data_IF_271699654796
#
_entry.id   IF_271699654796
#
_cell.length_a   1.000
_cell.length_b   1.000
_cell.length_c   1.000
_cell.angle_alpha   90.00
_cell.angle_beta   90.00
_cell.angle_gamma   90.00
#
_symmetry.space_group_name_H-M   'P 1'
#
loop_
_entity.id
_entity.type
_entity.pdbx_description
1 polymer ?
#
# COMPACT_ATOMS: atom_id res chain seq x y z
N UNK A 1 120.69 -7.99 63.07
CA UNK A 1 119.43 -7.67 63.35
C UNK A 1 118.63 -8.10 62.45
N UNK A 2 117.30 -9.00 61.92
CA UNK A 2 116.75 -10.05 62.80
C UNK A 2 115.64 -10.59 62.17
N UNK A 3 115.11 -12.10 62.32
CA UNK A 3 114.00 -12.87 61.64
C UNK A 3 112.86 -11.53 62.01
N UNK A 4 111.74 -12.45 61.22
CA UNK A 4 111.49 -13.39 60.36
C UNK A 4 110.39 -13.90 59.16
N UNK A 5 110.67 -14.94 58.63
CA UNK A 5 109.35 -15.34 57.54
C UNK A 5 108.45 -14.83 58.34
N UNK A 6 107.30 -15.55 57.39
CA UNK A 6 106.30 -16.57 57.08
C UNK A 6 105.95 -17.15 56.24
N UNK A 7 105.62 -18.30 56.15
CA UNK A 7 105.31 -19.53 54.89
C UNK A 7 103.90 -19.15 54.33
N UNK A 8 104.10 -19.55 52.89
CA UNK A 8 102.65 -20.06 52.38
C UNK A 8 102.96 -20.90 50.89
N UNK A 9 102.45 -21.99 51.11
CA UNK A 9 101.78 -22.89 49.72
C UNK A 9 101.34 -22.61 48.64
N UNK A 10 101.75 -22.40 47.38
CA UNK A 10 100.50 -22.68 46.99
C UNK A 10 100.65 -23.80 45.67
N UNK A 11 100.02 -24.54 45.35
CA UNK A 11 99.73 -25.40 44.00
C UNK A 11 100.65 -25.31 42.74
N UNK A 12 100.84 -26.42 41.68
CA UNK A 12 100.15 -26.75 40.28
C UNK A 12 99.03 -26.10 39.35
N UNK A 13 99.58 -24.92 38.54
CA UNK A 13 98.92 -24.29 37.87
C UNK A 13 99.12 -25.24 36.33
N UNK A 14 99.24 -25.99 35.70
CA UNK A 14 99.60 -26.39 34.42
C UNK A 14 98.61 -27.37 34.08
N UNK A 15 97.97 -27.93 35.20
CA UNK A 15 96.77 -29.00 34.61
C UNK A 15 95.30 -28.01 34.57
N UNK A 16 95.04 -27.15 35.08
CA UNK A 16 93.54 -26.72 35.53
C UNK A 16 93.35 -25.86 33.97
N UNK A 17 94.13 -25.40 33.03
CA UNK A 17 93.51 -24.40 31.85
C UNK A 17 92.98 -25.26 31.13
N UNK A 18 93.95 -26.72 30.80
CA UNK A 18 93.68 -27.24 29.49
C UNK A 18 92.33 -27.69 30.44
N UNK A 19 91.51 -28.40 30.98
CA UNK A 19 90.66 -29.23 31.83
C UNK A 19 89.59 -27.89 31.57
N UNK A 20 89.86 -26.64 31.83
CA UNK A 20 88.26 -25.69 31.72
C UNK A 20 88.39 -25.71 30.69
N UNK A 21 89.34 -25.27 29.57
CA UNK A 21 89.11 -24.95 28.12
C UNK A 21 87.73 -26.13 27.48
N UNK A 22 88.61 -27.05 27.97
CA UNK A 22 87.72 -28.57 27.50
C UNK A 22 86.13 -28.64 28.13
N UNK A 23 86.03 -27.71 29.42
CA UNK A 23 84.38 -28.12 29.82
C UNK A 23 83.84 -27.02 29.23
N UNK A 24 84.67 -25.54 28.91
CA UNK A 24 83.76 -24.43 28.53
C UNK A 24 83.33 -24.61 26.85
N UNK A 25 84.39 -25.61 26.23
CA UNK A 25 83.77 -25.61 24.55
C UNK A 25 82.63 -26.74 24.52
N UNK A 26 82.82 -27.68 25.47
CA UNK A 26 81.66 -28.51 25.54
C UNK A 26 80.35 -28.18 26.42
N UNK A 27 80.71 -27.31 27.26
CA UNK A 27 78.77 -26.45 27.89
C UNK A 27 78.75 -25.45 26.31
N UNK A 28 79.71 -25.02 25.95
CA UNK A 28 79.37 -23.79 24.68
C UNK A 28 78.71 -24.98 23.84
N UNK A 29 78.92 -26.18 23.19
CA UNK A 29 78.47 -26.80 22.40
C UNK A 29 77.32 -27.56 22.66
N UNK A 30 76.61 -27.99 24.14
CA UNK A 30 75.44 -28.34 24.09
C UNK A 30 74.28 -26.87 24.24
N UNK A 31 74.91 -25.98 24.78
CA UNK A 31 74.22 -24.96 24.94
C UNK A 31 73.74 -24.11 23.35
N UNK A 32 74.59 -24.27 22.46
CA UNK A 32 74.46 -24.20 21.13
C UNK A 32 73.74 -24.49 20.44
N UNK A 33 73.65 -25.97 20.83
CA UNK A 33 72.83 -27.25 20.21
C UNK A 33 71.36 -26.85 20.77
N UNK A 34 71.31 -26.54 22.16
CA UNK A 34 70.03 -25.91 22.81
C UNK A 34 69.13 -24.79 21.72
N UNK A 35 69.77 -23.88 21.46
CA UNK A 35 69.59 -22.77 20.95
C UNK A 35 69.33 -22.99 19.65
N UNK A 36 69.34 -23.78 18.96
CA UNK A 36 69.51 -24.31 17.50
C UNK A 36 67.44 -24.70 17.43
N UNK A 37 67.85 -25.73 18.67
CA UNK A 37 66.37 -26.23 18.45
C UNK A 37 65.56 -25.19 18.67
N UNK A 38 65.64 -24.38 19.86
CA UNK A 38 64.82 -23.16 20.27
C UNK A 38 64.01 -22.21 19.17
N UNK A 39 65.40 -22.15 17.81
CA UNK A 39 65.39 -21.33 16.93
C UNK A 39 64.35 -22.42 15.70
N UNK A 40 64.73 -23.42 15.48
CA UNK A 40 63.87 -24.72 14.63
C UNK A 40 62.54 -24.39 15.00
N UNK A 41 61.82 -24.76 16.54
CA UNK A 41 60.93 -24.46 16.70
C UNK A 41 60.32 -23.39 16.62
N UNK A 42 61.09 -22.45 17.19
CA UNK A 42 60.43 -21.04 16.67
C UNK A 42 59.96 -20.43 15.41
N UNK A 43 60.91 -21.24 14.32
CA UNK A 43 60.52 -21.12 12.92
C UNK A 43 59.64 -21.71 12.26
N UNK A 44 59.15 -22.85 12.67
CA UNK A 44 58.16 -23.87 12.56
C UNK A 44 57.03 -23.11 13.41
N UNK A 45 57.14 -22.80 14.44
CA UNK A 45 55.67 -22.16 15.03
C UNK A 45 55.72 -21.25 14.13
N UNK A 46 56.11 -19.50 13.46
CA UNK A 46 55.73 -18.83 12.76
C UNK A 46 55.40 -19.12 11.35
N UNK A 47 55.97 -19.97 10.88
CA UNK A 47 55.36 -20.89 9.51
C UNK A 47 53.96 -21.03 9.74
N UNK A 48 53.44 -21.85 10.81
CA UNK A 48 52.19 -22.27 11.63
C UNK A 48 51.49 -21.32 11.29
N UNK A 49 51.52 -20.12 12.29
CA UNK A 49 50.82 -18.73 12.27
C UNK A 49 50.72 -18.03 11.09
N UNK A 50 51.75 -18.53 10.10
CA UNK A 50 51.39 -17.63 8.95
C UNK A 50 50.18 -18.69 8.06
N UNK A 51 50.40 -19.77 7.95
CA UNK A 51 49.76 -20.79 7.41
C UNK A 51 48.43 -20.89 7.81
N UNK A 52 48.25 -20.69 9.39
CA UNK A 52 46.61 -20.15 10.16
C UNK A 52 46.14 -18.76 9.50
N UNK A 53 46.82 -17.64 9.30
CA UNK A 53 46.56 -16.59 9.24
C UNK A 53 45.54 -16.33 7.52
N UNK A 54 46.66 -17.11 6.68
CA UNK A 54 45.76 -17.06 5.14
C UNK A 54 44.70 -18.51 5.47
N UNK A 55 44.70 -19.19 5.86
CA UNK A 55 43.46 -20.50 6.14
C UNK A 55 42.32 -19.72 6.42
N UNK A 56 42.89 -18.64 7.56
CA UNK A 56 42.16 -17.51 7.75
C UNK A 56 40.91 -16.62 6.43
N UNK A 57 41.88 -15.98 5.99
CA UNK A 57 41.92 -15.14 4.97
C UNK A 57 40.52 -15.86 3.77
N UNK A 58 40.86 -17.42 3.33
CA UNK A 58 40.58 -18.33 2.72
C UNK A 58 39.24 -18.44 3.08
N UNK A 59 39.07 -18.55 4.49
CA UNK A 59 37.78 -19.07 5.17
C UNK A 59 36.92 -17.85 5.22
N UNK A 60 37.06 -16.41 5.34
CA UNK A 60 36.44 -15.28 5.27
C UNK A 60 36.24 -15.10 3.47
N UNK A 61 36.61 -15.42 2.92
CA UNK A 61 36.68 -14.78 1.81
C UNK A 61 35.91 -15.87 0.33
N UNK A 62 35.56 -17.25 1.42
CA UNK A 62 34.75 -18.22 1.35
C UNK A 62 33.04 -17.88 1.64
N UNK A 63 33.14 -17.40 2.55
CA UNK A 63 32.36 -16.87 3.41
C UNK A 63 31.34 -16.03 2.81
N UNK A 64 31.62 -14.94 2.05
CA UNK A 64 31.83 -14.13 1.21
C UNK A 64 30.95 -14.30 0.07
N UNK A 65 32.08 -15.31 -0.63
CA UNK A 65 30.98 -15.93 -1.85
C UNK A 65 29.74 -16.73 -1.54
N UNK A 66 29.73 -17.69 -0.24
CA UNK A 66 28.56 -17.88 -0.04
C UNK A 66 27.38 -17.19 0.15
N UNK A 67 27.64 -15.84 0.94
CA UNK A 67 26.97 -14.84 1.17
C UNK A 67 26.17 -14.10 -0.17
N UNK A 68 27.13 -14.23 -1.24
CA UNK A 68 26.64 -13.83 -2.32
C UNK A 68 25.80 -14.70 -3.44
N UNK A 69 25.22 -16.01 -2.87
CA UNK A 69 24.55 -17.07 -3.68
C UNK A 69 23.38 -16.95 -3.37
N UNK A 70 22.74 -17.48 -4.95
CA UNK A 70 21.05 -17.74 -4.22
C UNK A 70 20.52 -18.77 -3.26
N UNK A 71 19.57 -18.58 -2.61
CA UNK A 71 19.19 -19.35 -1.61
C UNK A 71 19.29 -20.94 -2.02
N UNK A 72 18.73 -20.87 -3.26
CA UNK A 72 18.09 -22.54 -3.60
C UNK A 72 19.75 -23.06 -4.01
N UNK A 73 20.84 -22.46 -4.50
CA UNK A 73 21.95 -22.77 -4.13
C UNK A 73 23.04 -23.51 -3.00
N UNK A 74 22.26 -22.52 -1.99
CA UNK A 74 22.98 -21.93 -0.89
C UNK A 74 22.52 -23.84 0.56
N UNK A 75 20.65 -23.87 -0.24
CA UNK A 75 20.43 -24.95 0.19
C UNK A 75 20.65 -26.14 0.20
N UNK A 76 21.61 -27.07 1.16
CA UNK A 76 21.94 -28.08 0.87
C UNK A 76 23.35 -28.28 0.40
N UNK A 77 24.06 -27.09 0.14
CA UNK A 77 25.37 -26.90 -0.19
C UNK A 77 26.36 -27.27 0.90
N UNK A 78 27.21 -28.84 0.30
CA UNK A 78 28.19 -29.17 0.56
C UNK A 78 29.45 -29.87 -0.62
N UNK A 79 30.06 -28.52 -0.68
CA UNK A 79 31.18 -28.77 -1.63
C UNK A 79 32.79 -28.75 -1.15
N UNK A 80 33.70 -29.80 -1.57
CA UNK A 80 35.22 -29.31 -1.23
C UNK A 80 36.08 -28.58 -2.42
N UNK A 81 36.72 -27.91 -1.96
CA UNK A 81 37.46 -26.91 -3.42
C UNK A 81 39.41 -27.28 -2.73
N UNK A 82 39.75 -27.19 -3.53
CA UNK A 82 41.31 -26.56 -3.84
C UNK A 82 42.36 -25.33 -3.94
N UNK A 83 42.74 -24.47 -3.24
CA UNK A 83 43.20 -23.70 -3.39
C UNK A 83 44.57 -23.14 -3.13
N UNK A 84 45.86 -23.47 -4.11
CA UNK A 84 47.16 -23.17 -4.01
C UNK A 84 47.50 -21.51 -3.78
N UNK A 85 48.20 -21.38 -2.09
CA UNK A 85 49.06 -20.39 -2.26
C UNK A 85 50.53 -20.71 -1.62
N UNK A 86 51.15 -19.49 -2.48
CA UNK A 86 52.44 -19.43 -2.48
C UNK A 86 53.26 -21.69 -2.26
N UNK A 87 52.94 -22.14 -2.87
CA UNK A 87 53.25 -23.76 -2.94
C UNK A 87 52.75 -24.69 -2.26
N UNK A 88 51.60 -23.85 -1.37
CA UNK A 88 50.78 -24.86 -0.42
C UNK A 88 49.26 -25.14 -0.53
N UNK A 89 48.83 -26.15 -0.47
CA UNK A 89 47.61 -26.71 -1.04
C UNK A 89 46.71 -26.56 0.16
N UNK A 90 45.79 -25.26 -0.01
CA UNK A 90 44.23 -25.46 1.13
C UNK A 90 43.64 -26.12 0.37
N UNK A 91 42.76 -27.02 1.35
CA UNK A 91 41.77 -27.83 1.02
C UNK A 91 40.31 -27.03 1.67
N UNK A 92 39.67 -26.31 0.95
CA UNK A 92 38.38 -25.58 1.45
C UNK A 92 36.67 -26.61 1.22
N UNK A 93 36.10 -27.02 2.73
CA UNK A 93 34.95 -26.98 2.37
C UNK A 93 34.35 -26.28 2.92
N UNK A 94 33.09 -25.90 1.96
CA UNK A 94 32.13 -25.24 1.83
C UNK A 94 30.35 -25.41 2.70
N UNK A 95 30.09 -25.66 3.53
CA UNK A 95 28.90 -26.35 4.08
C UNK A 95 27.60 -25.52 4.35
N UNK A 96 26.20 -25.66 4.18
CA UNK A 96 24.88 -24.63 4.70
C UNK A 96 24.52 -25.63 5.34
N UNK A 97 23.70 -25.23 6.14
CA UNK A 97 22.62 -26.30 7.07
C UNK A 97 21.81 -24.87 7.95
N UNK A 98 20.46 -25.59 7.56
CA UNK A 98 19.46 -24.92 8.30
C UNK A 98 19.47 -25.05 9.66
N UNK A 99 19.08 -23.53 10.61
CA UNK A 99 18.95 -23.60 11.76
C UNK A 99 17.35 -23.25 11.91
N UNK A 100 16.55 -23.65 12.30
CA UNK A 100 14.73 -23.53 12.13
C UNK A 100 14.78 -23.18 14.16
N UNK A 101 14.64 -21.45 13.97
CA UNK A 101 13.94 -21.21 15.48
C UNK A 101 12.01 -21.86 15.27
N UNK A 102 11.61 -22.08 16.24
CA UNK A 102 10.25 -22.35 16.29
C UNK A 102 9.48 -20.62 17.06
N UNK A 103 9.36 -20.02 15.90
CA UNK A 103 8.58 -18.79 15.98
C UNK A 103 7.33 -18.59 16.48
N UNK A 104 6.69 -18.61 17.54
CA UNK A 104 5.41 -18.55 18.80
C UNK A 104 4.72 -17.70 17.85
N UNK A 105 5.20 -16.43 17.31
CA UNK A 105 4.48 -15.64 16.77
C UNK A 105 4.74 -14.95 15.55
N UNK A 106 3.75 -14.85 14.66
CA UNK A 106 4.05 -14.00 12.80
C UNK A 106 3.57 -13.10 13.51
N UNK A 107 4.35 -12.34 13.87
CA UNK A 107 4.35 -10.51 13.99
C UNK A 107 4.43 -9.77 12.61
N UNK A 108 3.62 -9.52 12.37
CA UNK A 108 3.09 -8.85 10.99
C UNK A 108 4.13 -7.29 10.74
N UNK A 109 5.27 -7.38 11.37
CA UNK A 109 6.61 -6.65 11.04
C UNK A 109 7.06 -7.16 10.36
N UNK A 110 7.41 -6.67 8.96
CA UNK A 110 8.17 -7.30 8.02
C UNK A 110 9.37 -8.15 8.53
N UNK A 111 9.09 -9.09 7.69
CA UNK A 111 10.52 -9.97 8.17
C UNK A 111 10.29 -10.89 9.56
N UNK A 112 9.39 -11.02 10.11
CA UNK A 112 9.29 -12.03 11.50
C UNK A 112 8.44 -13.03 11.66
N UNK A 113 8.10 -13.94 10.82
CA UNK A 113 7.54 -15.43 11.19
C UNK A 113 8.82 -16.42 11.08
N UNK A 114 9.03 -17.76 11.57
CA UNK A 114 10.19 -18.28 11.45
C UNK A 114 11.38 -18.31 10.43
N UNK A 115 12.57 -17.59 11.49
CA UNK A 115 13.71 -17.40 11.05
C UNK A 115 14.34 -19.12 10.51
N UNK A 116 13.84 -19.01 9.50
CA UNK A 116 14.60 -20.33 8.42
C UNK A 116 16.02 -19.58 8.21
N UNK A 117 17.03 -19.84 9.22
CA UNK A 117 18.27 -18.81 9.03
C UNK A 117 19.17 -20.43 8.27
N UNK A 118 19.97 -19.71 7.17
CA UNK A 118 20.93 -20.84 6.96
C UNK A 118 21.65 -20.10 7.81
N UNK A 119 22.98 -21.48 8.40
CA UNK A 119 24.18 -21.45 8.48
C UNK A 119 24.85 -21.76 7.69
N UNK A 120 25.75 -20.95 7.43
CA UNK A 120 27.43 -21.25 6.30
C UNK A 120 28.75 -20.94 6.92
N UNK A 121 28.87 -22.50 6.68
CA UNK A 121 30.57 -22.54 7.60
C UNK A 121 31.33 -22.69 6.35
N UNK A 122 32.70 -22.31 6.79
CA UNK A 122 33.95 -22.58 5.50
C UNK A 122 34.87 -23.17 6.76
N UNK A 123 35.52 -24.36 6.10
CA UNK A 123 36.68 -25.51 6.68
C UNK A 123 37.44 -25.23 5.97
N UNK A 124 38.72 -24.91 6.73
CA UNK A 124 40.03 -24.89 5.63
C UNK A 124 41.11 -25.79 6.66
N UNK A 125 41.41 -26.49 5.85
CA UNK A 125 42.74 -27.66 6.25
C UNK A 125 43.86 -27.44 5.18
N UNK A 126 45.18 -27.62 5.64
CA UNK A 126 46.75 -27.64 5.04
C UNK A 126 47.26 -29.06 5.20
N UNK A 127 48.22 -29.72 4.59
CA UNK A 127 48.93 -30.87 5.03
C UNK A 127 49.78 -31.14 5.83
N UNK A 128 50.41 -29.92 6.50
CA UNK A 128 51.18 -29.64 7.94
C UNK A 128 50.63 -29.40 8.58
N UNK A 129 48.80 -29.17 9.04
CA UNK A 129 47.87 -29.14 10.08
C UNK A 129 48.43 -30.20 11.12
N UNK A 130 48.75 -31.41 10.56
CA UNK A 130 48.35 -32.71 11.44
C UNK A 130 47.02 -33.10 12.38
N UNK A 131 46.91 -33.06 13.44
CA UNK A 131 45.81 -33.43 14.47
C UNK A 131 45.11 -32.07 14.85
N UNK A 132 45.78 -30.93 14.74
CA UNK A 132 45.52 -29.64 15.12
C UNK A 132 44.06 -29.40 14.54
N UNK A 133 43.16 -28.50 15.40
CA UNK A 133 41.99 -28.19 14.89
C UNK A 133 41.87 -26.95 13.64
N UNK A 134 40.76 -27.28 12.43
CA UNK A 134 40.90 -27.01 11.07
C UNK A 134 40.36 -25.37 11.50
N UNK A 135 40.85 -24.53 10.70
CA UNK A 135 40.59 -23.12 10.94
C UNK A 135 38.81 -23.11 10.14
N UNK A 136 37.52 -22.49 10.97
CA UNK A 136 36.48 -22.83 10.66
C UNK A 136 35.95 -20.98 10.67
N UNK A 137 35.21 -20.84 9.80
CA UNK A 137 34.30 -19.47 10.25
C UNK A 137 32.89 -19.73 9.57
N UNK A 138 32.25 -19.73 10.91
CA UNK A 138 30.67 -19.79 10.47
C UNK A 138 29.74 -18.33 10.52
N UNK A 139 28.88 -18.27 9.91
CA UNK A 139 27.95 -17.12 9.30
C UNK A 139 26.42 -17.13 9.23
N UNK A 140 25.74 -16.67 9.22
CA UNK A 140 24.28 -17.04 9.41
C UNK A 140 23.91 -15.82 7.84
N UNK A 141 23.28 -16.54 6.93
CA UNK A 141 22.20 -16.24 6.32
C UNK A 141 20.51 -16.36 6.38
N UNK A 142 20.37 -14.88 6.25
CA UNK A 142 18.32 -15.05 6.21
C UNK A 142 17.67 -14.99 5.15
N UNK A 143 17.56 -16.41 4.85
CA UNK A 143 16.66 -16.27 3.41
C UNK A 143 15.16 -15.47 2.95
N UNK A 144 15.15 -14.68 1.75
CA UNK A 144 14.04 -14.07 1.64
C UNK A 144 12.72 -15.33 1.90
N UNK A 145 11.24 -15.10 2.74
CA UNK A 145 10.82 -15.90 2.89
C UNK A 145 10.22 -16.42 1.63
N UNK A 146 9.95 -17.92 1.80
CA UNK A 146 9.56 -18.29 -0.02
C UNK A 146 11.19 -18.74 -0.77
N UNK A 147 12.12 -18.45 -0.73
CA UNK A 147 13.18 -18.85 -1.34
C UNK A 147 13.72 -19.96 -1.39
N UNK A 148 13.14 -21.25 -0.27
CA UNK A 148 13.71 -22.07 0.04
C UNK A 148 13.52 -23.90 -0.63
N UNK A 149 11.78 -23.13 -1.52
CA UNK A 149 11.79 -24.11 -2.00
C UNK A 149 11.55 -23.91 -3.78
N UNK A 150 12.00 -24.22 -4.74
CA UNK A 150 12.19 -23.65 -6.30
C UNK A 150 10.82 -23.97 -6.65
N UNK A 151 10.72 -22.84 -7.45
CA UNK A 151 8.66 -22.25 -8.09
C UNK A 151 8.18 -21.79 -6.79
N UNK A 152 8.89 -21.94 -5.87
CA UNK A 152 7.85 -20.93 -4.72
C UNK A 152 8.14 -19.88 -4.48
N UNK A 153 6.98 -19.01 -3.55
CA UNK A 153 7.22 -17.62 -2.78
C UNK A 153 6.16 -17.99 -1.73
N UNK A 154 5.89 -16.59 -1.16
CA UNK A 154 5.13 -16.00 0.32
C UNK A 154 4.30 -15.08 -0.31
N UNK A 155 3.30 -15.23 0.52
CA UNK A 155 1.88 -14.09 0.40
C UNK A 155 1.69 -13.55 1.71
N UNK A 156 2.16 -12.12 1.84
CA UNK A 156 1.76 -11.19 3.28
C UNK A 156 0.18 -10.20 2.80
N UNK A 157 -0.98 -10.99 3.39
CA UNK A 157 -1.60 -9.93 3.58
C UNK A 157 -2.18 -8.87 4.58
N UNK A 158 -2.47 -7.70 4.92
CA UNK A 158 -2.55 -6.89 5.80
C UNK A 158 -3.76 -6.31 5.49
N UNK A 159 -4.67 -6.50 6.52
CA UNK A 159 -6.03 -5.72 6.98
C UNK A 159 -5.63 -4.41 7.94
N UNK A 160 -6.63 -3.22 7.63
CA UNK A 160 -6.14 -2.14 8.53
C UNK A 160 -7.73 -1.62 8.08
N UNK A 161 -8.09 -0.52 9.47
CA UNK A 161 -9.33 -0.06 9.71
C UNK A 161 -9.14 1.29 8.89
N UNK A 162 -10.21 2.13 8.73
CA UNK A 162 -10.27 3.15 8.82
C UNK A 162 -8.86 4.44 8.81
N UNK A 163 -8.93 3.98 10.56
CA UNK A 163 -7.56 4.72 11.59
C UNK A 163 -6.40 4.27 11.05
N UNK A 164 -5.31 3.14 10.37
CA UNK A 164 -4.85 2.39 10.11
C UNK A 164 -4.74 1.56 11.12
N UNK A 165 -5.34 0.91 12.12
CA UNK A 165 -5.39 0.41 13.00
C UNK A 165 -5.33 -1.32 12.44
N UNK A 166 -4.62 -2.15 12.91
CA UNK A 166 -5.00 -3.78 12.76
C UNK A 166 -6.00 -4.35 12.73
N UNK A 167 -7.01 -4.75 11.86
CA UNK A 167 -7.60 -5.88 11.89
C UNK A 167 -7.54 -7.34 12.36
N UNK A 168 -7.53 -7.78 13.45
CA UNK A 168 -7.34 -8.61 13.66
C UNK A 168 -8.92 -9.83 13.92
N UNK A 169 -8.72 -11.15 13.49
CA UNK A 169 -9.61 -11.58 13.46
C UNK A 169 -10.32 -12.39 11.51
N UNK A 170 -9.89 -11.32 10.77
CA UNK A 170 -9.94 -11.54 9.38
C UNK A 170 -9.76 -13.09 8.59
N UNK A 171 -10.03 -13.59 8.82
CA UNK A 171 -10.34 -15.16 8.02
C UNK A 171 -9.93 -15.28 6.08
N UNK A 172 -8.74 -15.54 5.68
CA UNK A 172 -8.19 -15.17 4.56
C UNK A 172 -8.32 -17.04 3.82
N UNK A 173 -8.65 -17.23 2.80
CA UNK A 173 -8.10 -18.42 1.98
C UNK A 173 -8.17 -17.94 0.38
N UNK A 174 -7.15 -18.84 0.04
CA UNK A 174 -6.43 -18.53 -1.54
C UNK A 174 -6.87 -19.94 -2.14
N UNK A 175 -7.03 -20.11 -3.53
CA UNK A 175 -7.07 -21.63 -4.31
C UNK A 175 -6.22 -20.71 -6.14
N UNK A 176 -5.70 -21.94 -6.28
CA UNK A 176 -5.26 -21.23 -7.51
C UNK A 176 -4.34 -22.67 -7.98
N UNK A 177 -2.82 -22.12 -8.12
CA UNK A 177 -1.43 -23.56 -8.40
C UNK A 177 -1.41 -24.65 -6.68
N UNK A 178 -2.00 -23.80 -5.73
CA UNK A 178 -2.14 -24.47 -4.44
C UNK A 178 -3.37 -24.23 -3.44
N UNK A 179 -3.52 -24.50 -2.48
CA UNK A 179 -4.80 -23.66 -1.53
C UNK A 179 -3.96 -23.24 -0.30
N UNK A 180 -4.04 -22.27 0.58
CA UNK A 180 -4.18 -21.60 1.86
C UNK A 180 -4.84 -21.26 2.52
N UNK A 181 -5.04 -21.41 3.63
CA UNK A 181 -6.34 -20.58 4.54
C UNK A 181 -5.37 -19.71 5.98
N UNK A 182 -5.77 -18.69 6.32
CA UNK A 182 -5.90 -18.04 7.72
C UNK A 182 -5.87 -17.47 8.02
N UNK A 183 -5.93 -16.42 9.61
CA UNK A 183 -6.48 -15.75 10.15
C UNK A 183 -5.45 -14.66 10.14
N UNK A 184 -5.89 -13.62 9.96
CA UNK A 184 -5.62 -12.06 10.85
C UNK A 184 -4.83 -12.40 12.07
N UNK A 185 -4.01 -12.35 12.63
CA UNK A 185 -3.25 -12.20 14.56
C UNK A 185 -3.60 -10.49 14.92
N UNK A 186 -2.77 -10.68 16.23
CA UNK A 186 -3.53 -8.92 16.52
C UNK A 186 -2.69 -8.03 15.53
N UNK A 187 -1.60 -8.20 14.84
CA UNK A 187 -1.18 -7.28 14.07
C UNK A 187 -1.59 -7.13 12.44
N UNK A 188 -2.88 -7.60 12.56
CA UNK A 188 -3.11 -7.24 11.29
C UNK A 188 -3.53 -7.60 10.38
N UNK A 189 -2.61 -8.97 10.09
CA UNK A 189 -2.14 -9.81 8.67
C UNK A 189 -2.12 -11.33 9.06
N UNK A 190 -1.43 -11.80 7.82
CA UNK A 190 -1.87 -13.27 8.04
C UNK A 190 -0.12 -13.43 6.80
N UNK A 191 0.74 -14.32 6.73
CA UNK A 191 1.99 -14.78 6.48
C UNK A 191 1.84 -16.04 5.85
N UNK A 192 1.85 -16.42 4.13
CA UNK A 192 1.79 -18.01 3.70
C UNK A 192 2.93 -18.27 3.60
N UNK A 193 3.87 -18.71 3.26
CA UNK A 193 4.91 -19.53 2.68
C UNK A 193 4.71 -20.47 1.93
N UNK A 194 5.85 -20.89 0.67
CA UNK A 194 5.97 -22.54 0.33
C UNK A 194 4.67 -22.38 -0.82
N UNK A 195 4.13 -21.31 -1.14
CA UNK A 195 3.64 -21.05 -1.99
C UNK A 195 3.59 -21.82 -3.58
N UNK A 196 3.33 -22.21 -3.95
CA UNK A 196 3.61 -22.51 -5.61
C UNK A 196 3.42 -21.40 -6.54
N UNK A 197 4.21 -20.92 -7.32
CA UNK A 197 4.10 -19.38 -8.09
C UNK A 197 2.84 -19.50 -9.05
N UNK A 198 2.45 -18.24 -9.34
CA UNK A 198 1.04 -17.91 -10.03
C UNK A 198 0.10 -16.97 -9.68
N UNK A 199 -1.30 -17.64 -9.88
CA UNK A 199 -2.55 -16.52 -9.61
C UNK A 199 -3.19 -17.00 -8.78
N UNK A 200 -4.10 -16.52 -7.57
CA UNK A 200 -4.21 -17.48 -6.49
C UNK A 200 -5.78 -16.18 -6.55
N UNK A 201 -7.06 -17.25 -6.39
CA UNK A 201 -8.05 -16.47 -5.86
C UNK A 201 -8.41 -16.09 -4.25
N UNK A 202 -8.00 -15.26 -3.90
CA UNK A 202 -8.06 -15.02 -2.07
C UNK A 202 -9.37 -14.52 -1.66
N UNK A 203 -10.34 -15.30 -0.93
CA UNK A 203 -10.87 -15.01 -0.49
C UNK A 203 -11.69 -14.50 0.53
N UNK A 204 -12.58 -13.72 1.59
CA UNK A 204 -12.30 -13.08 2.69
C UNK A 204 -13.36 -13.31 3.62
N UNK A 205 -13.15 -13.78 5.45
CA UNK A 205 -14.58 -14.00 6.17
C UNK A 205 -14.01 -13.14 7.46
N UNK A 206 -14.53 -13.80 8.51
CA UNK A 206 -14.11 -14.05 9.78
C UNK A 206 -14.94 -12.32 10.31
N UNK A 207 -13.63 -11.44 10.82
CA UNK A 207 -13.93 -10.02 11.10
C UNK A 207 -14.09 -9.04 10.14
N UNK A 208 -14.11 -9.68 8.91
CA UNK A 208 -14.32 -8.80 7.56
C UNK A 208 -16.03 -8.93 7.25
N UNK A 209 -17.07 -9.47 7.68
CA UNK A 209 -18.04 -10.21 7.26
C UNK A 209 -18.79 -8.56 7.60
N UNK A 210 -19.25 -8.53 7.07
CA UNK A 210 -20.62 -7.05 7.24
C UNK A 210 -19.46 -5.93 6.94
N UNK A 211 -18.26 -5.70 6.39
CA UNK A 211 -17.67 -4.38 6.48
C UNK A 211 -17.76 -3.93 5.12
N UNK A 212 -17.13 -2.83 5.18
CA UNK A 212 -16.73 -1.97 3.47
C UNK A 212 -15.53 -1.88 3.20
N UNK A 213 -14.83 -2.12 1.80
CA UNK A 213 -14.35 -1.18 1.62
C UNK A 213 -14.10 0.48 1.39
N UNK A 214 -13.32 1.02 0.69
CA UNK A 214 -13.61 2.67 0.54
C UNK A 214 -14.19 2.86 0.03
N UNK A 215 -14.39 1.77 -1.33
CA UNK A 215 -15.23 2.10 -2.50
C UNK A 215 -17.18 1.80 -1.87
N UNK A 216 -17.47 1.40 -0.57
CA UNK A 216 -18.51 0.83 0.05
C UNK A 216 -19.06 -0.41 -0.53
N UNK A 217 -18.23 -1.25 -1.09
CA UNK A 217 -18.13 -2.69 -1.50
C UNK A 217 -17.74 -3.59 -0.13
N UNK A 218 -18.77 -4.39 -0.14
CA UNK A 218 -18.23 -6.06 0.57
C UNK A 218 -17.17 -6.43 0.66
N UNK A 219 -16.44 -6.83 1.54
CA UNK A 219 -14.87 -7.63 1.08
C UNK A 219 -15.23 -9.13 -0.15
N UNK A 220 -14.95 -8.31 -1.40
CA UNK A 220 -15.34 -9.15 -2.12
C UNK A 220 -14.06 -10.29 -2.75
N UNK A 221 -14.16 -11.52 -3.50
CA UNK A 221 -12.79 -12.13 -3.93
C UNK A 221 -11.98 -11.52 -4.87
N UNK A 222 -10.77 -11.84 -4.22
CA UNK A 222 -9.37 -11.16 -5.23
C UNK A 222 -8.45 -11.39 -6.05
N UNK A 223 -7.90 -11.31 -6.80
CA UNK A 223 -6.93 -11.91 -7.54
C UNK A 223 -5.54 -11.48 -6.97
N UNK A 224 -4.69 -12.81 -6.43
CA UNK A 224 -3.81 -11.79 -6.19
C UNK A 224 -2.10 -12.93 -6.47
N UNK A 225 -1.24 -12.55 -6.51
CA UNK A 225 0.04 -13.27 -7.64
C UNK A 225 1.19 -13.66 -6.90
N UNK A 226 1.70 -14.82 -6.58
CA UNK A 226 3.00 -15.02 -5.73
C UNK A 226 4.17 -15.28 -6.66
N UNK A 227 4.82 -14.01 -6.94
CA UNK A 227 6.35 -14.88 -7.15
C UNK A 227 7.20 -15.31 -7.40
N UNK A 228 8.05 -16.58 -7.77
CA UNK A 228 8.86 -17.11 -6.92
C UNK A 228 10.62 -16.64 -6.32
N UNK A 229 10.55 -16.87 -5.17
CA UNK A 229 11.81 -16.58 -4.34
C UNK A 229 11.51 -15.08 -3.88
N UNK A 230 9.99 -14.68 -3.82
CA UNK A 230 9.73 -13.38 -3.19
C UNK A 230 8.44 -13.60 -2.13
N UNK A 231 8.40 -12.20 -1.74
CA UNK A 231 7.51 -12.15 -0.57
C UNK A 231 6.10 -11.35 -1.18
N UNK A 232 5.35 -11.65 -1.65
CA UNK A 232 4.18 -10.69 -2.60
C UNK A 232 2.93 -10.00 -0.99
N UNK A 233 3.17 -8.46 -1.11
CA UNK A 233 2.42 -7.95 0.37
C UNK A 233 1.15 -7.58 -0.93
N UNK A 234 -0.03 -7.68 -0.04
CA UNK A 234 -1.40 -7.03 -0.40
C UNK A 234 -1.92 -6.57 0.70
N UNK A 235 -2.65 -5.21 0.68
CA UNK A 235 -2.85 -4.29 1.44
C UNK A 235 -4.54 -4.45 1.23
N UNK A 236 -4.98 -4.35 2.44
CA UNK A 236 -6.78 -4.90 2.57
C UNK A 236 -7.24 -3.61 3.84
N UNK A 237 -7.78 -2.69 3.28
CA UNK A 237 -8.95 -1.54 3.79
C UNK A 237 -10.24 -1.74 4.55
N UNK A 238 -10.44 -2.32 5.49
CA UNK A 238 -11.86 -2.62 5.66
C UNK A 238 -12.66 -2.05 7.31
N UNK A 239 -13.78 -1.56 6.90
CA UNK A 239 -14.22 -1.09 8.52
C UNK A 239 -16.28 -1.04 8.25
N UNK A 240 -16.31 -1.39 9.42
CA UNK A 240 -17.91 -1.28 9.43
C UNK A 240 -18.56 0.25 8.95
N UNK A 241 -19.00 -0.13 8.04
CA UNK A 241 -20.25 0.45 7.28
C UNK A 241 -20.82 1.86 7.97
N UNK A 242 -20.98 2.95 7.64
CA UNK A 242 -21.59 4.10 8.22
C UNK A 242 -22.67 4.79 7.49
N UNK A 243 -23.60 5.80 7.51
CA UNK A 243 -24.09 6.27 6.66
C UNK A 243 -24.45 7.62 7.22
N UNK A 244 -24.73 8.35 5.41
CA UNK A 244 -25.01 10.07 5.75
C UNK A 244 -27.03 9.71 5.71
N UNK A 245 -27.43 10.65 6.73
CA UNK A 245 -28.92 10.64 6.87
C UNK A 245 -29.49 12.15 6.28
N UNK A 246 -30.56 12.57 6.17
CA UNK A 246 -31.45 13.59 5.38
C UNK A 246 -30.29 14.72 5.03
N UNK A 247 -29.56 14.20 3.96
CA UNK A 247 -29.21 15.33 2.90
C UNK A 247 -30.22 15.93 2.31
N UNK A 248 -30.42 17.05 3.21
CA UNK A 248 -31.56 18.16 2.41
C UNK A 248 -31.27 18.88 1.44
N UNK A 249 -32.21 19.62 0.90
CA UNK A 249 -31.89 20.50 -0.49
C UNK A 249 -32.89 21.97 -0.31
N UNK A 250 -32.47 23.04 -1.00
CA UNK A 250 -33.10 24.15 -1.09
C UNK A 250 -32.71 24.59 -2.05
N UNK A 251 -33.26 25.62 -2.63
CA UNK A 251 -33.26 27.00 -3.27
C UNK A 251 -33.63 28.25 -3.07
N UNK A 252 -33.34 29.28 -3.68
CA UNK A 252 -33.41 30.56 -3.42
C UNK A 252 -34.47 30.99 -4.48
N UNK A 253 -35.70 31.69 -4.34
CA UNK A 253 -37.25 31.94 -4.85
C UNK A 253 -36.73 32.95 -5.25
N UNK A 254 -37.84 33.73 -6.38
CA UNK A 254 -37.55 34.98 -7.11
C UNK A 254 -37.88 36.14 -6.29
N UNK A 255 -38.40 35.63 -4.96
CA UNK A 255 -38.64 36.56 -3.66
C UNK A 255 -37.38 36.67 -2.88
N UNK A 256 -36.25 36.15 -3.08
CA UNK A 256 -35.49 35.93 -2.52
C UNK A 256 -35.16 35.24 -0.88
N UNK A 257 -36.05 34.47 -0.85
CA UNK A 257 -36.21 33.08 -0.15
C UNK A 257 -36.08 32.20 -0.18
N UNK A 258 -35.25 31.71 1.09
CA UNK A 258 -34.88 30.52 0.83
C UNK A 258 -35.85 29.47 1.14
N UNK A 259 -36.20 28.15 0.07
CA UNK A 259 -37.39 27.01 0.40
C UNK A 259 -36.66 26.18 0.47
N UNK A 260 -37.17 24.66 1.11
CA UNK A 260 -37.10 24.13 1.07
C UNK A 260 -37.36 23.21 -0.41
N UNK A 261 -37.02 22.18 -0.97
CA UNK A 261 -36.70 21.52 -2.28
C UNK A 261 -37.25 20.30 -2.36
N UNK A 262 -37.69 19.26 -2.87
CA UNK A 262 -37.47 18.00 -3.35
C UNK A 262 -36.84 17.87 -4.41
N UNK A 263 -35.96 16.85 -4.42
CA UNK A 263 -34.96 15.96 -5.16
C UNK A 263 -34.50 14.18 -5.42
N UNK A 264 -34.02 14.07 -6.37
CA UNK A 264 -34.01 12.49 -6.45
C UNK A 264 -32.50 11.81 -6.13
N UNK A 265 -31.29 12.76 -6.18
CA UNK A 265 -30.03 12.35 -6.59
C UNK A 265 -29.41 13.25 -5.86
N UNK A 266 -28.53 12.46 -5.09
CA UNK A 266 -27.08 12.57 -4.24
C UNK A 266 -25.70 12.23 -4.78
N UNK A 267 -24.62 12.78 -5.14
CA UNK A 267 -23.68 11.98 -5.72
C UNK A 267 -22.81 12.41 -4.05
N UNK A 268 -22.16 11.14 -3.66
CA UNK A 268 -20.92 11.21 -2.53
C UNK A 268 -20.02 10.85 -2.98
N UNK A 269 -19.29 11.52 -2.58
CA UNK A 269 -17.38 11.72 -3.43
C UNK A 269 -16.36 11.74 -1.80
N UNK A 270 -15.25 11.33 -2.36
CA UNK A 270 -13.98 11.02 -1.51
C UNK A 270 -12.97 11.27 -2.31
N UNK A 271 -11.79 11.75 -1.74
CA UNK A 271 -10.70 11.76 -2.58
C UNK A 271 -9.51 10.47 -2.32
N UNK A 272 -10.29 9.11 -1.09
CA UNK A 272 -9.86 7.81 -1.15
C UNK A 272 -10.76 7.08 -2.33
N UNK A 273 -11.30 7.72 -2.60
CA UNK A 273 -12.43 6.39 -4.14
C UNK A 273 -12.11 6.40 -5.32
N UNK A 274 -11.86 5.56 -6.26
CA UNK A 274 -12.27 5.95 -7.31
C UNK A 274 -12.94 6.22 -8.30
N UNK A 275 -13.73 5.92 -7.68
CA UNK A 275 -15.89 6.22 -8.19
C UNK A 275 -16.22 7.23 -7.07
N UNK A 276 -16.80 8.32 -7.10
CA UNK A 276 -17.85 9.01 -6.44
C UNK A 276 -19.01 8.02 -6.72
N UNK A 277 -20.23 7.79 -5.89
CA UNK A 277 -21.36 6.82 -5.43
C UNK A 277 -22.58 7.85 -5.35
N UNK A 278 -23.22 7.42 -6.74
CA UNK A 278 -24.69 7.92 -6.81
C UNK A 278 -25.15 7.46 -6.12
N UNK A 279 -26.73 7.74 -5.10
CA UNK A 279 -27.91 7.34 -4.00
C UNK A 279 -28.69 7.96 -5.63
N UNK A 280 -29.91 7.51 -5.72
CA UNK A 280 -31.21 7.96 -5.93
C UNK A 280 -32.25 7.28 -5.39
N UNK A 281 -33.34 8.54 -5.15
CA UNK A 281 -34.86 8.15 -4.56
C UNK A 281 -35.64 8.69 -5.13
N UNK A 282 -36.80 8.73 -4.79
CA UNK A 282 -38.45 9.03 -5.62
C UNK A 282 -38.08 10.89 -5.20
N UNK A 283 -38.37 11.57 -5.47
CA UNK A 283 -38.36 13.00 -4.99
C UNK A 283 -38.72 13.12 -3.55
N UNK A 284 -37.95 13.95 -2.96
CA UNK A 284 -37.93 14.01 -1.11
C UNK A 284 -37.36 15.05 -0.81
N UNK A 285 -37.89 15.46 0.28
CA UNK A 285 -37.15 16.93 0.80
C UNK A 285 -35.59 16.12 0.98
N UNK A 286 -34.86 15.05 1.42
CA UNK A 286 -33.86 14.68 1.90
C UNK A 286 -33.94 13.17 1.40
N UNK A 287 -32.90 12.92 1.51
CA UNK A 287 -32.14 11.79 0.72
C UNK A 287 -31.29 11.34 1.82
N UNK A 288 -31.06 9.82 2.32
CA UNK A 288 -30.48 9.25 3.01
C UNK A 288 -29.49 8.03 2.06
N UNK A 289 -28.40 7.86 1.98
CA UNK A 289 -28.03 6.70 1.99
C UNK A 289 -28.09 5.51 2.72
N UNK A 290 -27.63 4.30 2.11
CA UNK A 290 -28.12 2.96 3.02
C UNK A 290 -26.44 2.98 3.79
N UNK A 291 -26.64 2.20 4.78
CA UNK A 291 -24.93 2.00 5.75
C UNK A 291 -24.17 1.00 4.89
N UNK A 292 -23.71 1.72 3.75
CA UNK A 292 -22.16 1.25 2.75
C UNK A 292 -21.41 2.19 2.58
N UNK A 293 -21.71 3.31 3.04
CA UNK A 293 -20.22 4.46 3.13
C UNK A 293 -18.83 3.50 4.17
N UNK A 294 -17.73 3.50 3.41
CA UNK A 294 -16.71 3.46 4.31
C UNK A 294 -15.73 4.64 5.23
N UNK A 295 -15.60 4.35 6.66
CA UNK A 295 -16.07 5.82 7.72
C UNK A 295 -14.30 6.48 7.71
N UNK A 296 -14.28 6.89 6.26
CA UNK A 296 -12.72 7.82 6.39
C UNK A 296 -12.42 9.01 7.59
N UNK A 297 -11.34 9.16 7.92
CA UNK A 297 -11.02 10.13 8.62
C UNK A 297 -11.53 11.87 8.01
N UNK A 298 -11.40 12.06 6.70
CA UNK A 298 -11.87 12.88 6.12
C UNK A 298 -13.21 12.79 5.66
N UNK A 299 -13.52 14.08 5.48
CA UNK A 299 -15.65 14.03 5.18
C UNK A 299 -15.82 13.66 3.56
N UNK A 300 -16.39 13.36 3.29
CA UNK A 300 -16.80 12.93 1.90
C UNK A 300 -17.56 14.64 1.25
N UNK A 301 -17.61 14.93 0.03
CA UNK A 301 -17.75 15.65 -0.60
C UNK A 301 -19.57 15.04 -0.92
N UNK A 302 -20.28 15.83 -0.84
CA UNK A 302 -22.00 15.81 -1.32
C UNK A 302 -22.28 16.25 -1.61
N UNK A 303 -23.19 16.48 -3.08
CA UNK A 303 -23.82 17.50 -3.66
C UNK A 303 -24.74 16.81 -4.74
N UNK A 304 -26.18 17.38 -5.10
CA UNK A 304 -27.02 16.85 -5.89
C UNK A 304 -26.70 16.92 -7.32
N UNK A 305 -27.18 15.77 -8.10
CA UNK A 305 -26.77 15.13 -9.28
C UNK A 305 -26.57 13.65 -9.60
N UNK A 306 -26.31 13.64 -10.69
CA UNK A 306 -26.04 11.93 -11.20
C UNK A 306 -24.66 11.77 -11.77
N UNK A 307 -23.60 12.62 -11.74
CA UNK A 307 -22.26 12.63 -12.00
C UNK A 307 -21.24 13.77 -11.76
N UNK A 308 -20.16 13.41 -11.70
CA UNK A 308 -19.44 14.59 -11.58
C UNK A 308 -19.09 15.89 -11.77
N UNK A 309 -19.70 15.79 -12.94
CA UNK A 309 -19.82 17.30 -13.53
C UNK A 309 -20.92 18.28 -12.81
N UNK A 310 -22.08 17.55 -12.28
CA UNK A 310 -22.63 18.48 -11.49
C UNK A 310 -22.09 19.13 -10.22
N UNK A 311 -21.13 18.54 -10.01
CA UNK A 311 -19.78 18.96 -8.40
C UNK A 311 -19.67 20.56 -8.94
N UNK A 312 -20.14 21.51 -7.71
CA UNK A 312 -20.47 22.73 -7.90
C UNK A 312 -18.92 23.39 -7.69
N UNK A 313 -17.71 22.53 -7.13
CA UNK A 313 -16.37 22.83 -6.52
C UNK A 313 -16.61 23.26 -5.26
N UNK A 314 -17.05 24.28 -5.17
CA UNK A 314 -17.54 24.97 -3.76
C UNK A 314 -19.04 26.08 -3.30
N UNK A 315 -19.01 26.62 -2.04
CA UNK A 315 -20.18 26.92 -2.12
C UNK A 315 -21.32 26.30 -1.33
N UNK A 316 -22.67 26.88 -1.77
CA UNK A 316 -23.38 26.43 -0.71
C UNK A 316 -24.17 25.22 -1.62
N UNK A 317 -24.17 24.50 -2.66
CA UNK A 317 -23.90 23.40 -3.59
C UNK A 317 -23.58 22.45 -3.10
N UNK A 318 -22.23 22.39 -2.26
CA UNK A 318 -21.93 20.87 -1.91
C UNK A 318 -21.76 21.25 -0.19
N UNK A 319 -21.87 19.93 0.24
CA UNK A 319 -21.25 19.97 1.60
C UNK A 319 -20.63 18.96 2.13
N UNK A 320 -20.19 19.00 3.57
CA UNK A 320 -19.02 17.62 3.80
C UNK A 320 -19.49 17.43 4.62
N UNK A 321 -19.40 16.25 5.04
CA UNK A 321 -19.49 15.18 6.15
C UNK A 321 -18.69 14.15 6.18
N UNK A 322 -18.28 14.03 7.84
CA UNK A 322 -17.22 12.50 8.12
C UNK A 322 -18.35 11.58 8.58
N UNK A 323 -18.21 10.26 8.16
CA UNK A 323 -19.06 9.46 8.66
C UNK A 323 -18.51 8.55 9.61
N UNK A 324 -19.16 8.62 10.80
CA UNK A 324 -18.84 7.82 11.47
C UNK A 324 -18.66 6.25 11.46
N UNK A 325 -17.61 5.68 12.16
CA UNK A 325 -17.79 3.61 11.98
C UNK A 325 -18.42 3.13 12.66
N UNK A 326 -19.40 2.71 11.91
CA UNK A 326 -20.38 2.06 11.92
C UNK A 326 -21.90 2.88 12.16
N UNK A 327 -21.20 3.92 12.12
CA UNK A 327 -22.32 4.83 12.67
C UNK A 327 -23.01 5.86 11.92
N UNK A 328 -23.64 6.42 11.98
CA UNK A 328 -24.82 7.75 11.60
C UNK A 328 -24.35 9.20 11.32
N UNK A 329 -24.28 9.75 10.74
CA UNK A 329 -23.97 11.16 10.29
C UNK A 329 -25.66 11.96 9.89
N UNK A 330 -25.62 13.20 10.16
CA UNK A 330 -26.66 14.08 9.42
C UNK A 330 -26.45 14.89 8.25
N UNK A 331 -26.57 14.71 6.85
CA UNK A 331 -26.15 15.83 6.17
C UNK A 331 -26.35 16.90 5.85
N UNK A 332 -25.82 17.14 4.96
CA UNK A 332 -25.75 18.53 4.44
C UNK A 332 -27.28 19.43 3.84
N UNK A 333 -27.45 20.46 4.44
CA UNK A 333 -28.37 21.05 3.28
C UNK A 333 -27.82 21.43 1.94
N UNK A 334 -28.12 21.09 0.96
CA UNK A 334 -27.69 21.48 -0.24
C UNK A 334 -28.25 22.59 -1.26
N UNK A 335 -27.79 23.88 -1.10
CA UNK A 335 -28.36 24.73 -2.31
C UNK A 335 -28.15 24.38 -4.16
N UNK A 336 -29.67 24.54 -4.01
CA UNK A 336 -29.66 23.87 -5.68
C UNK A 336 -30.31 25.12 -6.72
N UNK A 337 -29.52 25.34 -7.49
CA UNK A 337 -30.20 26.71 -8.56
C UNK A 337 -31.64 26.12 -9.19
N UNK A 338 -32.11 27.53 -9.56
CA UNK A 338 -33.30 27.36 -9.87
C UNK A 338 -33.42 28.00 -11.05
N UNK A 339 -33.95 27.91 -11.66
CA UNK A 339 -34.81 27.90 -13.67
C UNK A 339 -36.12 27.86 -13.56
N UNK A 340 -36.39 29.33 -13.85
CA UNK A 340 -37.20 30.17 -14.59
C UNK A 340 -38.02 30.08 -15.70
N UNK A 341 -38.60 29.04 -16.11
CA UNK A 341 -38.66 29.10 -17.74
C UNK A 341 -40.03 29.64 -17.80
N UNK A 342 -40.26 31.46 -18.57
CA UNK A 342 -41.07 31.77 -19.34
C UNK A 342 -41.00 31.30 -20.81
N UNK A 343 -42.50 30.46 -21.29
CA UNK A 343 -42.69 30.90 -22.62
C UNK A 343 -43.78 31.85 -23.17
N UNK A 344 -43.48 31.86 -24.35
CA UNK A 344 -43.74 33.60 -24.98
C UNK A 344 -44.01 32.79 -26.33
N UNK A 345 -44.96 32.96 -27.22
CA UNK A 345 -46.13 33.19 -28.32
C UNK A 345 -44.80 33.83 -29.66
N UNK A 346 -44.34 35.04 -29.01
CA UNK A 346 -43.73 35.49 -30.12
C UNK A 346 -42.27 35.37 -30.64
N UNK A 347 -41.50 35.84 -31.19
CA UNK A 347 -40.32 35.47 -32.02
C UNK A 347 -39.05 35.98 -31.18
N UNK A 348 -39.01 37.41 -30.13
CA UNK A 348 -38.08 37.42 -29.32
C UNK A 348 -38.17 38.51 -28.51
N UNK A 349 -37.31 38.78 -27.28
CA UNK A 349 -37.64 39.71 -26.38
C UNK A 349 -38.18 41.04 -26.98
N UNK A 350 -37.84 42.01 -27.59
CA UNK A 350 -38.79 42.92 -28.61
C UNK A 350 -39.41 42.54 -29.43
N UNK A 351 -40.25 41.50 -29.51
CA UNK A 351 -41.64 40.92 -29.89
C UNK A 351 -41.90 39.44 -29.36
N UNK A 352 -42.38 39.89 -27.64
CA UNK A 352 -42.48 38.62 -27.16
C UNK A 352 -44.01 38.05 -27.40
N UNK A 353 -44.97 38.80 -27.97
CA UNK A 353 -46.09 38.23 -27.80
C UNK A 353 -46.87 38.09 -26.79
N UNK A 354 -47.81 36.39 -26.67
CA UNK A 354 -48.64 36.16 -25.34
C UNK A 354 -48.23 35.00 -24.77
N UNK A 355 -48.23 35.43 -22.99
CA UNK A 355 -47.75 34.13 -22.34
C UNK A 355 -48.43 32.77 -23.20
N UNK A 356 -47.72 31.42 -23.17
CA UNK A 356 -47.89 30.00 -23.46
C UNK A 356 -48.38 29.60 -22.36
N UNK A 357 -49.65 29.10 -22.67
CA UNK A 357 -50.49 28.67 -20.97
C UNK A 357 -50.27 26.55 -21.80
N UNK A 358 -50.22 26.02 -21.31
CA UNK A 358 -49.92 24.46 -21.31
C UNK A 358 -48.96 24.20 -22.10
N UNK A 359 -48.09 24.83 -21.96
CA UNK A 359 -46.61 24.52 -23.28
C UNK A 359 -45.91 23.06 -22.34
N UNK A 360 -45.14 22.13 -22.94
CA UNK A 360 -44.80 21.15 -22.51
C UNK A 360 -43.00 21.75 -22.36
N UNK A 361 -42.14 21.69 -21.50
CA UNK A 361 -40.93 22.09 -21.22
C UNK A 361 -40.39 20.74 -20.71
N UNK A 362 -39.08 20.12 -21.27
CA UNK A 362 -37.85 19.36 -21.13
C UNK A 362 -36.89 20.22 -21.07
N UNK A 363 -35.76 19.21 -19.86
CA UNK A 363 -34.96 19.94 -19.87
C UNK A 363 -33.99 18.40 -19.98
N UNK A 364 -32.41 18.90 -20.19
CA UNK A 364 -31.90 17.35 -20.14
C UNK A 364 -30.15 18.03 -19.50
N UNK A 365 -29.71 17.13 -18.68
CA UNK A 365 -28.37 17.07 -18.38
C UNK A 365 -27.30 16.48 -19.36
N UNK A 366 -26.93 17.61 -20.22
CA UNK A 366 -25.89 16.97 -21.04
C UNK A 366 -24.63 16.57 -21.05
N UNK A 367 -24.44 16.75 -19.65
CA UNK A 367 -23.08 16.78 -19.15
C UNK A 367 -22.68 15.10 -18.62
N UNK A 368 -23.87 14.62 -17.93
CA UNK A 368 -24.17 12.95 -17.04
C UNK A 368 -24.64 12.31 -17.76
N UNK A 369 -25.26 12.94 -18.93
CA UNK A 369 -25.35 11.80 -20.20
C UNK A 369 -26.95 11.30 -20.15
N UNK A 370 -27.68 11.95 -18.21
CA UNK A 370 -28.61 11.50 -18.14
C UNK A 370 -29.55 12.50 -18.71
N UNK A 371 -30.90 12.01 -19.37
CA UNK A 371 -32.35 12.63 -19.42
C UNK A 371 -32.99 12.77 -18.15
N UNK A 372 -32.88 14.07 -18.00
CA UNK A 372 -33.76 14.38 -16.63
C UNK A 372 -34.92 15.23 -17.76
N UNK A 373 -36.18 14.44 -17.87
CA UNK A 373 -37.12 15.17 -18.96
C UNK A 373 -38.49 15.81 -17.88
N UNK A 374 -38.36 16.67 -17.15
CA UNK A 374 -39.13 17.13 -16.66
C UNK A 374 -40.24 17.81 -17.18
N UNK A 375 -41.38 17.02 -18.13
CA UNK A 375 -42.47 16.96 -18.75
C UNK A 375 -42.99 18.37 -17.93
N UNK A 376 -43.35 19.62 -17.83
CA UNK A 376 -44.41 20.62 -17.31
C UNK A 376 -44.98 21.05 -17.81
N UNK A 377 -46.30 20.89 -17.85
CA UNK A 377 -47.36 22.28 -18.37
C UNK A 377 -47.30 23.14 -17.98
N UNK A 378 -47.38 24.51 -18.92
CA UNK A 378 -46.75 26.00 -17.60
C UNK A 378 -48.18 26.13 -17.43
N UNK A 379 -47.86 27.36 -16.25
CA UNK A 379 -49.27 27.85 -16.03
C UNK A 379 -49.82 29.22 -16.92
N UNK A 380 -50.94 29.46 -16.86
CA UNK A 380 -51.57 30.79 -17.37
C UNK A 380 -50.74 31.91 -17.67
N UNK A 381 -49.84 31.97 -16.56
CA UNK A 381 -48.03 32.70 -16.97
C UNK A 381 -47.31 32.59 -17.70
N UNK A 382 -47.52 31.14 -18.51
CA UNK A 382 -46.60 30.61 -19.49
C UNK A 382 -45.17 29.72 -18.36
N UNK A 383 -45.38 29.99 -17.14
CA UNK A 383 -44.36 30.16 -16.51
C UNK A 383 -44.92 27.97 -15.72
N UNK A 384 -43.36 27.45 -15.78
CA UNK A 384 -43.35 26.00 -14.94
C UNK A 384 -43.50 26.00 -13.88
N UNK A 385 -44.38 25.45 -13.22
CA UNK A 385 -44.89 25.25 -12.00
C UNK A 385 -43.84 24.54 -11.12
N UNK A 386 -44.05 24.79 -9.94
CA UNK A 386 -42.98 24.35 -9.08
C UNK A 386 -44.10 23.07 -8.28
N UNK A 387 -42.40 22.31 -8.07
CA UNK A 387 -42.55 20.71 -7.41
C UNK A 387 -43.14 20.98 -6.20
N UNK A 388 -43.17 21.70 -5.12
CA UNK A 388 -43.19 21.93 -3.89
C UNK A 388 -44.61 23.32 -3.36
N UNK A 389 -44.87 23.52 -4.21
CA UNK A 389 -46.22 24.62 -4.20
C UNK A 389 -46.14 25.61 -4.03
N UNK A 390 -44.26 26.13 -4.35
CA UNK A 390 -44.02 27.60 -4.38
C UNK A 390 -44.49 28.02 -5.93
N UNK A 391 -43.20 29.20 -6.05
CA UNK A 391 -43.08 30.19 -7.02
C UNK A 391 -42.74 29.49 -8.22
N UNK A 392 -43.06 29.48 -9.37
CA UNK A 392 -42.67 28.30 -10.52
C UNK A 392 -41.38 28.71 -10.99
N UNK A 393 -40.73 27.26 -10.81
CA UNK A 393 -39.35 26.94 -11.34
C UNK A 393 -38.92 25.78 -10.76
N UNK A 394 -38.09 25.53 -11.82
CA UNK A 394 -37.44 24.21 -11.67
C UNK A 394 -36.10 23.77 -11.26
N UNK A 395 -36.12 23.26 -10.04
CA UNK A 395 -34.78 22.83 -9.49
C UNK A 395 -33.90 22.10 -10.30
N UNK A 396 -32.65 22.34 -10.25
CA UNK A 396 -31.80 21.23 -10.91
C UNK A 396 -30.10 21.36 -10.42
N UNK A 397 -29.49 20.04 -10.24
CA UNK A 397 -27.97 20.38 -9.93
C UNK A 397 -27.04 21.26 -10.85
N UNK A 398 -25.70 21.80 -10.13
CA UNK A 398 -25.11 22.20 -10.96
C UNK A 398 -24.81 21.68 -12.49
N UNK A 399 -24.66 22.37 -13.14
CA UNK A 399 -23.78 21.86 -14.68
C UNK A 399 -23.76 22.69 -15.71
N UNK A 400 -23.01 22.60 -16.78
CA UNK A 400 -22.56 23.38 -17.57
C UNK A 400 -23.25 23.69 -19.03
N UNK A 401 -23.76 22.24 -19.05
CA UNK A 401 -24.26 22.25 -20.69
C UNK A 401 -25.96 21.29 -19.95
N UNK A 402 -26.88 22.04 -19.79
CA UNK A 402 -28.27 21.74 -20.11
C UNK A 402 -28.71 22.12 -21.59
N UNK A 403 -29.36 21.26 -22.06
CA UNK A 403 -30.42 21.45 -23.09
C UNK A 403 -31.86 21.59 -22.44
N UNK A 404 -32.58 22.75 -23.27
CA UNK A 404 -33.81 23.01 -22.71
C UNK A 404 -35.01 23.27 -23.65
N UNK A 405 -35.54 22.57 -24.10
CA UNK A 405 -36.66 22.33 -25.05
C UNK A 405 -38.20 22.85 -24.56
N UNK A 406 -39.00 23.47 -24.95
CA UNK A 406 -40.39 23.77 -25.08
C UNK A 406 -41.00 23.83 -26.44
N UNK A 407 -42.56 22.88 -26.34
CA UNK A 407 -43.42 23.34 -27.09
C UNK A 407 -44.64 24.05 -26.48
N UNK A 408 -45.45 24.46 -27.80
CA UNK A 408 -46.62 24.80 -27.60
C UNK A 408 -47.96 23.16 -27.00
N UNK A 409 -48.65 23.65 -26.64
CA UNK A 409 -49.76 22.52 -26.32
C UNK A 409 -50.02 21.54 -27.19
N UNK A 410 -50.13 22.41 -28.91
CA UNK A 410 -50.05 21.64 -30.42
C UNK A 410 -48.85 21.20 -30.89
N UNK A 411 -47.90 20.99 -30.05
CA UNK A 411 -46.37 20.99 -30.41
C UNK A 411 -46.25 20.80 -31.67
N UNK A 412 -46.64 22.34 -32.53
CA UNK A 412 -46.12 22.59 -33.77
C UNK A 412 -45.32 23.84 -33.48
N UNK A 413 -45.29 24.69 -32.55
CA UNK A 413 -43.84 25.61 -32.77
C UNK A 413 -43.26 25.30 -31.55
N UNK A 414 -41.96 25.13 -31.75
CA UNK A 414 -40.72 24.53 -30.61
C UNK A 414 -39.78 25.01 -30.37
N UNK A 415 -38.81 25.17 -29.57
CA UNK A 415 -37.75 26.19 -29.00
C UNK A 415 -37.18 25.50 -28.79
N UNK A 416 -35.09 25.03 -28.54
CA UNK A 416 -34.65 24.44 -28.39
C UNK A 416 -32.85 25.49 -28.12
N UNK A 417 -32.55 25.47 -26.90
CA UNK A 417 -31.38 26.25 -26.52
C UNK A 417 -30.44 24.56 -25.68
N UNK A 418 -29.43 24.51 -25.94
CA UNK A 418 -28.32 23.89 -25.81
C UNK A 418 -26.73 25.12 -24.91
N UNK A 419 -26.30 23.74 -24.30
CA UNK A 419 -25.46 24.78 -23.47
C UNK A 419 -25.79 25.81 -22.70
N UNK A 420 -26.54 25.45 -21.38
CA UNK A 420 -27.12 26.24 -20.76
C UNK A 420 -26.29 25.87 -19.74
N UNK A 421 -25.68 26.83 -18.81
CA UNK A 421 -24.80 26.54 -17.54
C UNK A 421 -26.21 27.29 -16.75
N UNK A 422 -26.07 26.22 -15.85
CA UNK A 422 -27.08 26.35 -14.06
C UNK A 422 -25.39 26.41 -12.78
N UNK A 423 -24.53 27.03 -13.06
CA UNK A 423 -23.65 27.54 -11.96
C UNK A 423 -23.61 28.45 -10.80
N UNK A 424 -24.74 29.00 -10.70
CA UNK A 424 -24.76 29.68 -9.39
C UNK A 424 -26.02 29.68 -8.74
N UNK A 425 -25.93 29.89 -7.37
CA UNK A 425 -27.28 30.08 -6.56
C UNK A 425 -27.46 31.26 -5.94
N UNK A 426 -27.50 32.31 -6.55
CA UNK A 426 -27.19 33.90 -6.49
C UNK A 426 -28.75 34.33 -5.91
N UNK A 427 -28.79 35.76 -5.30
CA UNK A 427 -29.95 36.39 -4.87
C UNK A 427 -31.48 36.08 -5.64
N UNK A 428 -31.67 36.02 -7.03
CA UNK A 428 -32.79 35.55 -7.61
C UNK A 428 -32.21 34.34 -8.44
N UNK A 429 -33.13 33.13 -8.20
CA UNK A 429 -32.61 32.31 -9.78
C UNK A 429 -32.31 32.78 -11.17
N UNK A 430 -32.36 31.85 -11.80
CA UNK A 430 -32.06 31.94 -13.05
C UNK A 430 -33.21 31.96 -13.93
N UNK A 431 -33.62 33.26 -14.83
CA UNK A 431 -34.32 33.82 -15.54
C UNK A 431 -34.54 32.94 -17.00
N UNK A 432 -35.29 32.02 -17.75
CA UNK A 432 -35.30 31.61 -19.05
C UNK A 432 -36.57 32.20 -19.89
N UNK A 433 -36.47 33.23 -20.82
CA UNK A 433 -37.46 33.48 -21.65
C UNK A 433 -36.68 32.55 -23.33
N UNK A 434 -37.96 31.71 -23.04
CA UNK A 434 -38.08 31.12 -24.85
C UNK A 434 -39.09 31.48 -25.50
N UNK A 435 -38.92 31.97 -27.00
CA UNK A 435 -39.80 32.90 -27.57
C UNK A 435 -39.91 31.45 -28.89
N UNK A 436 -41.72 31.29 -28.85
CA UNK A 436 -41.92 29.92 -29.97
C UNK A 436 -42.33 30.30 -30.79
N UNK A 437 -42.57 31.58 -31.43
CA UNK A 437 -42.84 32.31 -32.85
C UNK A 437 -40.99 32.27 -33.42
N UNK A 438 -39.94 32.03 -33.13
CA UNK A 438 -39.29 32.08 -33.45
C UNK A 438 -38.31 31.24 -34.22
N UNK A 439 -37.23 31.51 -34.85
CA UNK A 439 -36.97 29.99 -36.12
C UNK A 439 -36.93 29.10 -35.28
N UNK A 440 -37.25 27.76 -35.30
CA UNK A 440 -37.25 26.37 -35.15
C UNK A 440 -36.02 26.21 -34.33
N UNK A 441 -35.57 25.15 -32.79
CA UNK A 441 -34.31 25.02 -32.68
C UNK A 441 -33.97 23.77 -33.20
N UNK A 442 -34.65 22.97 -33.61
CA UNK A 442 -34.76 21.41 -33.84
C UNK A 442 -35.90 20.88 -33.24
N UNK A 443 -35.80 19.49 -33.17
CA UNK A 443 -36.63 18.33 -32.53
C UNK A 443 -36.65 18.83 -30.64
N UNK A 444 -37.47 18.42 -30.17
CA UNK A 444 -37.47 17.94 -28.57
C UNK A 444 -37.11 16.90 -27.82
N UNK A 445 -36.39 16.27 -27.21
CA UNK A 445 -36.37 14.88 -26.92
C UNK A 445 -37.36 13.85 -26.19
#
# INVERSE_FOLDING_TARGET
MTSPTPDRLRDDQAGFILVEVIVSAMLLVIVALGVFVAFDAGTRATAEERHRARAQSLAEADVERMRGMRIANLAGLDQTGTQVLDGLSYTIRSQATYQTESATTSTCLQGTGSRDLLQVTSTVTWPSIGTRPPVSVTSVVSPPNGSVVPNTGSLLASVKDSRGAAMTGVSMSGAGPGSFSGTTGPGGCVLWRNLPAGNYSLSFGGAAAGKVDTEGQSPSTQTVSVVSGSTNTVDYLFDSPGRIQDVAFSTRDYGNALRAVTWDSIVVDHTGMNTARIFTSPRALSISTPSTLFPFTSPYSIYAGTCGDNNPTSGLGIGNSVVPVGGTVTGPTLQMPSLQVTLWSGSSSSSPGSRVSGGDVTVRDNDCGVTRTLTTNTNSQGQVPNDAGGQPMINLPYGENYEICANNSAQNDRRRITGYALTSSGSTGTVLNMYLGGQPGGTCP
#
